data_IF_624410448814
#
_entry.id   IF_624410448814
#
_cell.length_a   1.000
_cell.length_b   1.000
_cell.length_c   1.000
_cell.angle_alpha   90.00
_cell.angle_beta   90.00
_cell.angle_gamma   90.00
#
_symmetry.space_group_name_H-M   'P 1'
#
loop_
_entity.id
_entity.type
_entity.pdbx_description
1 polymer ?
#
# COMPACT_ATOMS: atom_id res chain seq x y z
N UNK A 1 -15.65 -12.35 -0.77
CA UNK A 1 -15.81 -11.39 -1.50
C UNK A 1 -16.62 -10.44 -1.11
N UNK A 2 -15.39 -9.23 -0.93
CA UNK A 2 -16.05 -7.71 -0.52
C UNK A 2 -16.83 -7.50 -1.91
N UNK A 3 -18.32 -6.48 -1.09
CA UNK A 3 -18.92 -5.90 -1.62
C UNK A 3 -18.50 -4.85 -2.59
N UNK A 4 -19.11 -4.21 -3.65
CA UNK A 4 -18.43 -3.27 -4.73
C UNK A 4 -18.51 -2.01 -3.92
N UNK A 5 -19.21 -1.03 -2.87
CA UNK A 5 -18.86 -0.47 -2.13
C UNK A 5 -17.57 -0.12 -1.25
N UNK A 6 -17.10 -1.29 -0.71
CA UNK A 6 -15.92 -1.70 0.05
C UNK A 6 -15.06 -1.60 -0.85
N UNK A 7 -15.08 -2.25 -2.36
CA UNK A 7 -14.28 -1.96 -3.39
C UNK A 7 -14.07 -0.69 -3.43
N UNK A 8 -14.90 0.15 -3.98
CA UNK A 8 -15.17 1.59 -4.20
C UNK A 8 -14.19 2.41 -2.85
N UNK A 9 -14.68 2.17 -2.05
CA UNK A 9 -14.22 2.68 -0.88
C UNK A 9 -12.55 2.75 -0.41
N UNK A 10 -11.69 1.45 -0.61
CA UNK A 10 -10.84 1.65 -0.52
C UNK A 10 -9.79 1.68 -1.64
N UNK A 11 -10.74 1.94 -3.40
CA UNK A 11 -10.20 2.19 -4.25
C UNK A 11 -10.14 3.74 -4.00
N UNK A 12 -11.17 4.51 -3.67
CA UNK A 12 -11.08 6.26 -2.60
C UNK A 12 -9.51 6.27 -1.72
N UNK A 13 -9.20 5.34 -1.06
CA UNK A 13 -8.41 5.52 -0.05
C UNK A 13 -7.10 5.45 -0.24
N UNK A 14 -6.80 4.31 -1.45
CA UNK A 14 -5.73 3.96 -2.01
C UNK A 14 -4.98 5.15 -2.67
N UNK A 15 -6.20 5.54 -3.54
CA UNK A 15 -5.73 6.68 -4.63
C UNK A 15 -5.25 8.33 -3.70
N UNK A 16 -6.06 8.12 -2.98
CA UNK A 16 -5.91 9.60 -2.01
C UNK A 16 -4.30 9.77 -1.39
N UNK A 17 -4.32 8.20 -0.57
CA UNK A 17 -2.69 8.03 -0.05
C UNK A 17 -1.62 8.05 -1.65
N UNK A 18 -1.98 7.59 -2.65
CA UNK A 18 -1.32 7.26 -3.64
C UNK A 18 -0.66 8.68 -4.20
N UNK A 19 -1.87 9.64 -3.93
CA UNK A 19 -1.35 11.27 -4.27
C UNK A 19 -0.84 12.07 -3.84
N UNK A 20 -1.10 11.31 -2.10
CA UNK A 20 -0.47 12.54 -1.09
C UNK A 20 0.95 11.94 -1.20
N UNK A 21 1.56 10.64 -1.34
CA UNK A 21 2.65 10.21 -1.56
C UNK A 21 3.45 11.08 -2.40
N UNK A 22 2.98 10.62 -3.91
CA UNK A 22 3.32 11.51 -5.10
C UNK A 22 3.57 13.22 -4.54
N UNK A 23 2.55 13.85 -4.11
CA UNK A 23 3.07 15.30 -3.43
C UNK A 23 4.53 14.98 -2.64
N UNK A 24 4.61 14.13 -1.85
CA UNK A 24 5.83 14.63 -1.18
C UNK A 24 7.01 14.18 -2.06
N UNK A 25 6.68 13.72 -3.47
CA UNK A 25 8.36 13.52 -4.74
C UNK A 25 8.36 11.83 -4.19
N UNK A 26 7.49 10.64 -3.13
CA UNK A 26 7.89 9.79 -3.58
C UNK A 26 6.47 8.68 -4.65
N UNK A 27 7.57 8.22 -5.39
CA UNK A 27 6.59 7.50 -6.52
C UNK A 27 6.87 5.90 -5.98
N UNK A 28 5.65 5.27 -5.71
CA UNK A 28 5.60 4.41 -5.17
C UNK A 28 5.91 2.89 -6.65
N UNK A 29 7.09 2.00 -6.35
CA UNK A 29 6.72 0.81 -6.97
C UNK A 29 6.00 -0.42 -7.36
N UNK A 30 6.07 -0.89 -8.65
CA UNK A 30 4.99 -1.82 -8.96
C UNK A 30 4.94 -2.79 -8.22
N UNK A 31 5.40 -2.95 -7.56
CA UNK A 31 5.59 -4.09 -6.07
C UNK A 31 4.86 -3.47 -5.32
N UNK A 32 4.69 -2.25 -4.83
CA UNK A 32 3.70 -1.38 -3.87
C UNK A 32 2.18 -0.68 -4.53
N UNK A 33 2.39 -0.87 -5.67
CA UNK A 33 0.96 -0.71 -6.69
C UNK A 33 0.10 -1.90 -6.55
N UNK A 34 1.10 -3.12 -6.94
CA UNK A 34 0.29 -4.75 -7.05
C UNK A 34 -0.05 -4.97 -5.34
N UNK A 35 0.22 -4.66 -4.66
CA UNK A 35 -0.17 -4.73 -3.32
C UNK A 35 -1.32 -4.16 -2.87
N UNK A 36 -1.15 -2.74 -3.40
CA UNK A 36 -2.39 -2.04 -2.77
C UNK A 36 -3.60 -2.73 -3.90
N UNK A 37 -3.54 -3.05 -5.07
CA UNK A 37 -4.54 -3.68 -5.67
C UNK A 37 -5.13 -4.66 -4.94
N UNK A 38 -4.15 -5.61 -4.63
CA UNK A 38 -4.60 -6.97 -4.47
C UNK A 38 -5.73 -6.80 -2.89
N UNK A 39 -5.28 -5.58 -1.98
CA UNK A 39 -5.95 -4.78 -0.59
C UNK A 39 -7.35 -3.92 -1.44
N UNK A 40 -7.61 -3.37 -2.49
CA UNK A 40 -8.52 -3.02 -2.96
C UNK A 40 -9.58 -4.08 -3.46
N UNK A 41 -9.34 -5.42 -4.32
CA UNK A 41 -10.28 -6.37 -4.94
C UNK A 41 -10.33 -6.89 -3.52
N UNK A 42 -9.87 -7.03 -2.77
CA UNK A 42 -10.17 -7.80 -1.52
C UNK A 42 -9.50 -9.28 -1.42
N UNK A 43 -8.56 -9.37 -1.97
CA UNK A 43 -7.67 -10.89 -1.93
C UNK A 43 -6.58 -10.65 -1.12
N UNK A 44 -6.78 -9.86 -0.40
CA UNK A 44 -5.87 -9.55 1.00
C UNK A 44 -6.30 -8.93 1.99
N UNK A 45 -6.30 -8.71 3.64
CA UNK A 45 -6.51 -7.41 4.59
C UNK A 45 -5.81 -6.45 4.53
N UNK A 46 -6.01 -5.41 5.18
CA UNK A 46 -5.73 -4.45 5.80
C UNK A 46 -4.45 -5.16 6.75
N UNK A 47 -4.46 -5.92 7.29
CA UNK A 47 -3.27 -6.23 8.14
C UNK A 47 -1.76 -7.02 7.17
N UNK A 48 -2.69 -7.71 6.00
CA UNK A 48 -1.59 -8.68 5.08
C UNK A 48 -1.01 -7.29 4.26
N UNK A 49 -1.52 -6.03 3.93
CA UNK A 49 -1.21 -4.69 3.56
C UNK A 49 0.35 -4.20 4.36
N UNK A 50 -0.11 -4.35 5.74
CA UNK A 50 0.67 -3.73 6.54
C UNK A 50 2.35 -4.47 6.85
N UNK A 51 1.77 -6.23 7.06
CA UNK A 51 2.87 -6.66 6.78
C UNK A 51 3.82 -6.70 5.65
N UNK A 52 3.30 -6.88 4.49
CA UNK A 52 3.84 -6.87 3.19
C UNK A 52 4.94 -5.77 3.20
N UNK A 53 3.92 -5.02 3.88
CA UNK A 53 4.84 -3.10 3.72
C UNK A 53 5.62 -2.87 4.47
N UNK A 54 6.07 -3.40 5.65
CA UNK A 54 7.21 -3.86 6.15
C UNK A 54 8.01 -4.43 5.53
N UNK A 55 7.87 -5.18 4.80
CA UNK A 55 8.87 -6.70 4.44
C UNK A 55 9.88 -5.55 2.80
N UNK A 56 8.52 -4.18 2.15
CA UNK A 56 8.88 -3.69 1.24
C UNK A 56 9.84 -2.51 1.59
N UNK A 57 9.57 -2.24 2.46
CA UNK A 57 9.67 -0.81 3.12
C UNK A 57 10.77 -0.93 4.67
N UNK A 58 10.27 -1.26 5.45
CA UNK A 58 10.85 -1.63 6.67
C UNK A 58 12.78 -2.46 6.70
N UNK A 59 12.92 -2.89 4.97
CA UNK A 59 14.02 -3.61 5.71
C UNK A 59 15.41 -2.21 5.61
N UNK A 60 15.11 -0.58 5.03
CA UNK A 60 15.73 0.46 4.89
C UNK A 60 16.41 1.31 6.35
N UNK A 61 15.37 0.47 7.64
CA UNK A 61 15.95 1.47 8.54
C UNK A 61 16.58 0.30 9.39
N UNK A 62 17.16 -0.84 9.12
CA UNK A 62 18.16 -1.21 10.17
C UNK A 62 19.76 -1.22 9.42
N UNK A 63 20.06 0.06 9.35
CA UNK A 63 21.83 0.04 9.19
C UNK A 63 22.19 1.63 10.30
N UNK A 64 22.49 1.58 11.20
CA UNK A 64 23.07 2.96 11.83
C UNK A 64 24.31 2.99 11.19
N UNK A 65 24.47 4.70 11.08
CA UNK A 65 25.17 5.33 10.72
C UNK A 65 27.06 4.45 11.14
N UNK A 66 27.57 3.78 10.61
CA UNK A 66 29.02 3.37 10.90
C UNK A 66 30.21 5.12 11.47
#
# INVERSE_FOLDING_TARGET
MIDEYETRSRREAVDAAMASARLAGVILSDEARTLFEAYVTGEISSDAVMERALAIWGRHEKSPPR
#
